data_IF_046015448953
#
_entry.id   IF_046015448953
#
_cell.length_a   1.000
_cell.length_b   1.000
_cell.length_c   1.000
_cell.angle_alpha   90.00
_cell.angle_beta   90.00
_cell.angle_gamma   90.00
#
_symmetry.space_group_name_H-M   'P 1'
#
loop_
_entity.id
_entity.type
_entity.pdbx_description
1 polymer ?
#
# COMPACT_ATOMS: atom_id res chain seq x y z
N UNK A 1 -9.82 -7.25 20.81
CA UNK A 1 -8.16 -7.05 19.84
C UNK A 1 -7.62 -6.40 19.77
N UNK A 2 -6.67 -5.87 20.78
CA UNK A 2 -5.71 -4.82 20.49
C UNK A 2 -5.16 -5.14 19.51
N UNK A 3 -4.70 -4.82 18.57
CA UNK A 3 -3.53 -5.12 17.20
C UNK A 3 -2.59 -3.79 17.84
N UNK A 4 -1.72 -4.19 18.86
CA UNK A 4 -0.53 -3.55 19.26
C UNK A 4 0.03 -3.56 18.07
N UNK A 5 0.28 -2.69 16.97
CA UNK A 5 1.33 -2.55 16.03
C UNK A 5 2.51 -1.90 16.38
N UNK A 6 4.02 -2.53 16.16
CA UNK A 6 4.95 -1.89 16.36
C UNK A 6 5.51 -0.68 15.69
N UNK A 7 6.19 0.37 16.53
CA UNK A 7 6.37 1.55 15.94
C UNK A 7 7.37 1.24 14.46
N UNK A 8 6.88 1.87 13.12
CA UNK A 8 7.35 1.70 12.29
C UNK A 8 6.20 0.99 11.33
N UNK A 9 5.24 0.75 11.77
CA UNK A 9 4.37 0.24 11.24
C UNK A 9 3.75 -0.10 9.90
N UNK A 10 4.42 1.22 9.11
CA UNK A 10 3.82 1.73 7.91
C UNK A 10 4.62 0.93 6.84
N UNK A 11 5.63 -0.03 7.48
CA UNK A 11 6.35 -0.67 6.36
C UNK A 11 5.56 -2.20 6.08
N UNK A 12 4.81 -2.52 7.11
CA UNK A 12 4.02 -3.79 6.95
C UNK A 12 2.40 -3.30 7.00
N UNK A 13 1.85 -2.56 7.10
CA UNK A 13 0.76 -2.20 6.27
C UNK A 13 0.09 -2.02 5.00
N UNK A 14 -0.17 -3.10 4.62
CA UNK A 14 -0.95 -2.94 2.93
C UNK A 14 -1.35 -2.18 2.98
N UNK A 15 -2.27 -1.02 3.22
CA UNK A 15 -3.18 0.03 3.13
C UNK A 15 -2.40 1.18 3.20
N UNK A 16 -1.30 1.32 3.97
CA UNK A 16 0.28 2.53 4.14
C UNK A 16 1.16 2.18 2.61
N UNK A 17 1.52 0.93 2.36
CA UNK A 17 2.76 0.80 1.58
C UNK A 17 2.19 0.51 0.26
N UNK A 18 0.92 0.22 -0.06
CA UNK A 18 0.14 -0.12 -1.36
C UNK A 18 -0.95 0.70 -1.43
N UNK A 19 -2.01 0.32 -0.76
CA UNK A 19 -3.19 1.18 -1.06
C UNK A 19 -3.43 2.71 -1.30
N UNK A 20 -2.82 3.16 -0.26
CA UNK A 20 -2.73 5.02 -0.15
C UNK A 20 -1.70 5.48 -1.37
N UNK A 21 -0.75 4.33 -2.40
CA UNK A 21 -0.14 4.65 -2.54
C UNK A 21 -0.35 4.74 -3.91
N UNK A 22 -0.74 3.56 -4.32
CA UNK A 22 -1.75 3.34 -5.59
C UNK A 22 -2.98 4.14 -5.83
N UNK A 23 -4.44 3.93 -5.10
CA UNK A 23 -5.11 5.07 -5.37
C UNK A 23 -4.55 6.98 -5.59
N UNK A 24 -3.65 6.62 -4.84
CA UNK A 24 -3.28 8.19 -4.90
C UNK A 24 -2.29 8.45 -6.13
N UNK A 25 -1.77 7.19 -6.71
CA UNK A 25 -1.36 7.87 -8.59
C UNK A 25 -2.21 7.73 -9.50
N UNK A 26 -3.93 7.04 -9.12
CA UNK A 26 -4.56 7.07 -10.08
C UNK A 26 -5.76 8.49 -9.99
N UNK A 27 -6.17 8.49 -9.05
CA UNK A 27 -7.07 9.82 -8.47
C UNK A 27 -5.91 10.92 -9.33
N UNK A 28 -5.05 10.85 -8.59
CA UNK A 28 -3.97 12.39 -9.19
C UNK A 28 -3.20 12.41 -10.62
N UNK A 29 -3.75 11.49 -11.31
CA UNK A 29 -3.14 11.20 -12.50
C UNK A 29 -3.57 12.36 -13.34
N UNK A 30 -4.57 13.37 -13.09
CA UNK A 30 -5.14 14.18 -13.85
C UNK A 30 -6.23 14.90 -12.37
N UNK A 31 -5.22 16.55 -12.89
CA UNK A 31 -5.95 17.45 -11.71
C UNK A 31 -7.37 16.94 -11.34
N UNK A 32 -7.85 17.18 -10.47
CA UNK A 32 -9.35 17.21 -9.64
C UNK A 32 -9.66 18.35 -9.14
N UNK A 33 -11.06 18.62 -9.67
CA UNK A 33 -11.75 19.93 -9.60
C UNK A 33 -12.60 19.97 -8.74
N UNK A 34 -13.00 18.57 -8.06
CA UNK A 34 -14.02 18.88 -7.16
C UNK A 34 -14.24 17.66 -6.01
N UNK A 35 -14.82 17.62 -4.77
CA UNK A 35 -14.93 16.58 -3.53
C UNK A 35 -15.65 15.52 -4.35
N UNK A 36 -16.53 16.08 -5.24
CA UNK A 36 -17.28 14.71 -5.81
C UNK A 36 -16.50 14.17 -7.29
N UNK A 37 -16.09 14.48 -7.53
CA UNK A 37 -14.85 13.77 -8.60
C UNK A 37 -13.97 12.99 -7.67
N UNK A 38 -13.34 13.55 -6.89
CA UNK A 38 -12.20 12.45 -6.32
C UNK A 38 -13.27 11.20 -5.71
N UNK A 39 -14.11 11.21 -5.10
CA UNK A 39 -14.71 10.18 -4.55
C UNK A 39 -15.70 9.38 -5.67
N UNK A 40 -15.99 9.94 -6.92
CA UNK A 40 -16.28 9.14 -8.22
C UNK A 40 -14.51 8.37 -8.65
N UNK A 41 -13.76 9.15 -8.79
CA UNK A 41 -12.49 8.26 -8.94
C UNK A 41 -11.94 7.22 -7.62
N UNK A 42 -12.17 7.51 -6.77
CA UNK A 42 -11.37 6.43 -5.64
C UNK A 42 -12.66 5.40 -5.76
N UNK A 43 -13.93 5.05 -6.43
CA UNK A 43 -14.75 4.43 -6.66
C UNK A 43 -14.41 3.70 -7.94
N UNK A 44 -14.33 4.66 -8.64
CA UNK A 44 -13.68 3.71 -10.07
C UNK A 44 -12.39 2.74 -9.71
N UNK A 45 -11.43 3.60 -9.23
CA UNK A 45 -10.65 2.76 -8.80
C UNK A 45 -10.26 1.45 -8.23
N UNK A 46 -11.13 0.82 -7.07
CA UNK A 46 -11.48 0.22 -6.57
C UNK A 46 -12.29 -0.97 -7.52
N UNK A 47 -13.71 -0.54 -8.29
CA UNK A 47 -13.37 -1.39 -9.44
C UNK A 47 -12.70 -1.95 -10.03
N UNK A 48 -11.98 -0.99 -10.90
CA UNK A 48 -11.38 -1.38 -12.02
C UNK A 48 -9.96 -1.89 -11.50
N UNK A 49 -9.44 -2.17 -9.99
CA UNK A 49 -8.24 -2.88 -9.39
C UNK A 49 -8.28 -4.17 -10.48
N UNK A 50 -6.86 -4.23 -10.80
CA UNK A 50 -5.97 -5.14 -11.75
C UNK A 50 -5.85 -6.60 -11.25
N UNK A 51 -6.48 -7.83 -11.97
CA UNK A 51 -6.40 -8.67 -11.56
C UNK A 51 -5.11 -9.32 -11.07
N UNK A 52 -4.69 -9.23 -10.16
CA UNK A 52 -4.09 -10.31 -9.25
C UNK A 52 -2.97 -9.21 -8.42
N UNK A 53 -3.49 -7.99 -9.02
CA UNK A 53 -3.04 -6.83 -8.12
C UNK A 53 -2.95 -7.20 -6.32
N UNK A 54 -3.85 -7.76 -5.69
CA UNK A 54 -4.21 -8.52 -4.88
C UNK A 54 -3.05 -9.66 -4.08
N UNK A 55 -3.06 -10.16 -5.13
CA UNK A 55 -1.88 -11.29 -4.67
C UNK A 55 -0.21 -10.96 -4.31
N UNK A 56 -0.27 -9.98 -5.65
CA UNK A 56 1.17 -9.57 -5.89
C UNK A 56 1.70 -8.45 -4.12
N UNK A 57 0.16 -7.84 -3.84
CA UNK A 57 0.35 -6.80 -2.61
C UNK A 57 0.54 -8.03 -1.29
N UNK A 58 -0.36 -9.51 -1.39
CA UNK A 58 0.04 -10.09 -0.48
C UNK A 58 1.75 -10.82 -0.12
N UNK A 59 2.09 -11.03 -1.70
CA UNK A 59 3.64 -11.43 -2.01
C UNK A 59 4.83 -10.50 -0.92
N UNK A 60 4.07 -8.95 -1.60
CA UNK A 60 5.00 -8.18 -1.20
C UNK A 60 4.98 -7.81 0.26
N UNK A 61 3.62 -8.08 1.18
CA UNK A 61 3.75 -8.34 2.31
C UNK A 61 4.53 -9.40 3.17
N UNK A 62 4.49 -10.56 2.69
CA UNK A 62 4.94 -11.58 2.94
C UNK A 62 6.69 -11.86 3.17
N UNK A 63 7.26 -10.63 2.03
CA UNK A 63 8.64 -10.38 2.03
C UNK A 63 8.69 -9.25 3.01
N UNK A 64 7.97 -8.55 3.38
CA UNK A 64 7.95 -7.51 4.26
C UNK A 64 8.39 -7.89 5.14
N UNK A 65 7.48 -8.94 6.05
CA UNK A 65 7.81 -9.66 7.37
C UNK A 65 8.73 -10.44 7.44
N UNK A 66 9.37 -11.05 6.58
CA UNK A 66 10.51 -11.81 6.57
C UNK A 66 11.99 -10.65 6.62
N UNK A 67 11.59 -9.47 5.91
CA UNK A 67 12.73 -8.50 6.14
C UNK A 67 12.60 -7.69 7.27
N UNK A 68 11.31 -7.62 7.92
CA UNK A 68 11.27 -7.30 9.27
C UNK A 68 11.97 -8.14 10.21
N UNK A 69 11.86 -9.56 10.12
CA UNK A 69 12.28 -10.80 11.18
C UNK A 69 13.86 -10.51 10.68
N UNK A 70 14.23 -10.78 9.47
CA UNK A 70 15.65 -10.46 9.39
C UNK A 70 16.77 -9.20 10.39
N UNK A 71 15.90 -8.22 10.07
CA UNK A 71 16.48 -6.83 10.50
C UNK A 71 15.62 -6.52 12.11
N UNK A 72 15.11 -7.58 12.74
CA UNK A 72 15.08 -7.13 14.13
C UNK A 72 14.57 -6.35 14.49
N UNK A 73 13.07 -6.07 13.26
CA UNK A 73 12.06 -4.99 13.74
C UNK A 73 13.01 -3.78 13.79
N UNK A 74 14.14 -3.69 12.83
CA UNK A 74 14.80 -1.92 12.16
C UNK A 74 14.12 -1.84 10.95
N UNK A 75 14.29 -0.22 10.75
CA UNK A 75 13.99 0.24 9.49
C UNK A 75 14.91 -0.61 7.79
N UNK A 76 13.90 -1.18 7.16
CA UNK A 76 14.36 -1.88 6.14
C UNK A 76 13.75 -1.56 4.97
N UNK A 77 13.34 -0.06 5.04
CA UNK A 77 12.63 0.87 3.60
C UNK A 77 13.92 0.78 2.62
N UNK A 78 15.46 0.61 2.65
CA UNK A 78 16.48 0.61 1.97
C UNK A 78 16.67 -0.60 1.10
N UNK A 79 16.28 -1.64 1.74
CA UNK A 79 16.18 -3.25 1.30
C UNK A 79 15.24 -3.53 0.95
N UNK A 80 14.02 -2.46 0.83
CA UNK A 80 12.94 -3.00 -0.43
C UNK A 80 13.43 -2.62 -1.87
N UNK A 81 13.51 -3.53 -2.85
CA UNK A 81 13.38 -3.18 -4.25
C UNK A 81 12.14 -3.24 -4.63
N UNK A 82 11.71 -1.57 -4.64
CA UNK A 82 10.79 -1.20 -5.53
C UNK A 82 9.95 -2.37 -6.67
N UNK A 83 8.86 -3.25 -6.02
CA UNK A 83 8.01 -3.95 -7.07
C UNK A 83 6.90 -4.49 -6.50
N UNK A 84 6.05 -3.67 -6.76
CA UNK A 84 4.89 -3.74 -6.79
C UNK A 84 4.31 -3.73 -8.54
#
# INVERSE_FOLDING_TARGET
MDRTWPPRSTALNPLGFFFWGHTKSLVYETPVDSAEDLVARIVVDKINTTPGILERVRQSFLRRCELCNDTRGRCFEHLLRVFL
#
